data_IF_471331952156
#
_entry.id   IF_471331952156
#
_cell.length_a   1.000
_cell.length_b   1.000
_cell.length_c   1.000
_cell.angle_alpha   90.00
_cell.angle_beta   90.00
_cell.angle_gamma   90.00
#
_symmetry.space_group_name_H-M   'P 1'
#
loop_
_entity.id
_entity.type
_entity.pdbx_description
1 polymer ?
#
# COMPACT_ATOMS: atom_id res chain seq x y z
N UNK A 1 -9.83 2.25 -9.91
CA UNK A 1 -8.37 2.56 -10.46
C UNK A 1 -6.81 3.20 -9.72
N UNK A 2 -7.38 4.56 -8.91
CA UNK A 2 -6.54 4.77 -7.90
C UNK A 2 -6.24 3.67 -7.27
N UNK A 3 -7.05 3.17 -6.16
CA UNK A 3 -6.52 1.98 -5.31
C UNK A 3 -5.81 0.85 -5.65
N UNK A 4 -6.00 -0.10 -7.02
CA UNK A 4 -5.18 -0.48 -7.71
C UNK A 4 -3.68 -0.12 -8.01
N UNK A 5 -3.64 1.50 -8.62
CA UNK A 5 -2.47 2.00 -8.94
C UNK A 5 -1.37 2.13 -7.73
N UNK A 6 -2.15 2.59 -6.16
CA UNK A 6 -0.76 2.49 -5.21
C UNK A 6 -1.20 1.50 -5.00
N UNK A 7 -1.87 0.59 -5.00
CA UNK A 7 -1.65 -1.30 -4.01
C UNK A 7 -0.39 -1.65 -5.33
N UNK A 8 -0.63 -1.38 -6.42
CA UNK A 8 1.01 -2.47 -7.15
C UNK A 8 2.23 -1.61 -6.69
N UNK A 9 1.87 -0.31 -6.43
CA UNK A 9 3.03 1.08 -6.47
C UNK A 9 4.20 -0.02 -5.26
N UNK A 10 3.16 -0.06 -3.75
CA UNK A 10 3.72 -0.56 -2.94
C UNK A 10 3.78 -1.96 -2.62
N UNK A 11 3.11 -2.69 -3.90
CA UNK A 11 3.97 -4.17 -3.75
C UNK A 11 5.33 -4.48 -4.91
N UNK A 12 5.30 -2.85 -5.71
CA UNK A 12 6.98 -2.69 -6.45
C UNK A 12 7.80 -2.51 -5.50
N UNK A 13 7.71 -1.78 -4.63
CA UNK A 13 8.44 -1.27 -3.38
C UNK A 13 9.06 -2.61 -2.90
N UNK A 14 8.14 -3.02 -1.94
CA UNK A 14 8.54 -4.16 -1.00
C UNK A 14 9.02 -5.40 -1.34
N UNK A 15 8.69 -5.79 -2.81
CA UNK A 15 9.42 -6.77 -3.40
C UNK A 15 10.70 -6.49 -3.91
N UNK A 16 10.97 -5.38 -4.01
CA UNK A 16 12.36 -4.86 -4.96
C UNK A 16 13.67 -4.45 -3.48
N UNK A 17 12.79 -4.82 -2.48
CA UNK A 17 13.41 -3.64 -1.06
C UNK A 17 14.51 -5.08 -0.79
N UNK A 18 14.71 -5.74 -1.24
CA UNK A 18 15.08 -7.20 -0.50
C UNK A 18 15.23 -7.42 0.96
N UNK A 19 13.76 -7.50 1.27
CA UNK A 19 13.95 -7.60 2.61
C UNK A 19 13.86 -8.94 3.10
N UNK A 20 14.78 -8.99 4.21
CA UNK A 20 15.50 -10.05 5.20
C UNK A 20 14.52 -10.23 5.94
N UNK A 21 13.10 -9.99 6.32
CA UNK A 21 12.36 -10.39 7.15
C UNK A 21 11.84 -12.30 7.55
N UNK A 22 11.97 -12.15 8.70
CA UNK A 22 11.44 -13.97 9.04
C UNK A 22 9.73 -14.05 8.78
N UNK A 23 9.10 -12.98 8.58
CA UNK A 23 7.62 -13.14 7.46
C UNK A 23 7.40 -11.87 7.50
N UNK A 24 7.01 -11.92 5.30
CA UNK A 24 6.58 -11.00 5.07
C UNK A 24 5.52 -10.47 5.02
N UNK A 25 4.46 -10.77 6.14
CA UNK A 25 3.39 -10.20 6.46
C UNK A 25 3.27 -8.99 7.50
N UNK A 26 4.94 -8.83 7.86
CA UNK A 26 5.10 -7.44 8.60
C UNK A 26 6.16 -6.39 7.49
N UNK A 27 5.69 -6.59 6.14
CA UNK A 27 5.97 -5.54 5.58
C UNK A 27 4.47 -5.43 4.75
N UNK A 28 3.64 -6.28 4.33
CA UNK A 28 2.56 -5.88 3.71
C UNK A 28 1.46 -6.00 4.44
N UNK A 29 1.46 -6.39 5.64
CA UNK A 29 0.33 -6.14 5.86
C UNK A 29 0.14 -4.50 6.80
N UNK A 30 1.15 -3.38 7.24
CA UNK A 30 1.07 -2.02 7.29
C UNK A 30 1.42 -1.66 5.72
N UNK A 31 1.48 -1.85 4.52
CA UNK A 31 0.93 -1.30 3.11
C UNK A 31 -0.12 -1.53 2.71
N UNK A 32 -1.08 -2.35 2.98
CA UNK A 32 -2.14 -2.80 2.86
C UNK A 32 -3.28 -1.43 3.67
N UNK A 33 -2.99 -1.36 4.82
CA UNK A 33 -3.52 -0.42 5.55
C UNK A 33 -3.13 1.11 5.43
N UNK A 34 -1.81 1.09 4.59
CA UNK A 34 -1.16 2.59 4.78
C UNK A 34 -2.18 2.80 3.05
N UNK A 35 -2.44 1.77 2.34
CA UNK A 35 -2.92 1.90 0.79
C UNK A 35 -4.45 2.94 1.53
N UNK A 36 -4.94 1.50 2.01
CA UNK A 36 -6.30 1.62 2.58
C UNK A 36 -6.66 3.05 3.06
N UNK A 37 -6.16 3.69 4.15
CA UNK A 37 -6.09 4.65 4.93
C UNK A 37 -5.97 6.13 3.65
N UNK A 38 -4.72 5.83 2.74
CA UNK A 38 -3.96 7.19 1.61
C UNK A 38 -5.60 7.19 0.76
N UNK A 39 -6.13 6.17 0.27
CA UNK A 39 -7.44 5.94 -0.23
C UNK A 39 -8.67 6.00 0.32
N UNK A 40 -8.86 6.03 1.66
CA UNK A 40 -9.61 6.85 2.35
C UNK A 40 -9.80 8.18 2.21
N UNK A 41 -8.59 8.85 2.57
CA UNK A 41 -8.01 10.03 2.56
C UNK A 41 -7.91 10.96 0.81
N UNK A 42 -7.89 10.56 0.17
CA UNK A 42 -8.11 10.60 -1.43
C UNK A 42 -9.51 10.72 -1.74
N UNK A 43 -10.19 10.04 -1.60
CA UNK A 43 -11.59 9.98 -1.64
C UNK A 43 -12.66 10.59 -0.56
N UNK A 44 -12.17 11.15 0.15
CA UNK A 44 -12.80 12.48 0.84
C UNK A 44 -12.40 13.97 0.48
N UNK A 45 -10.99 13.95 0.07
CA UNK A 45 -10.46 15.11 -0.68
C UNK A 45 -11.09 15.36 -2.09
N UNK A 46 -11.21 14.43 -3.05
CA UNK A 46 -11.64 14.71 -4.46
C UNK A 46 -12.76 14.22 -4.78
N UNK A 47 -13.50 13.65 -3.80
CA UNK A 47 -14.75 13.27 -3.97
C UNK A 47 -15.43 14.15 -3.03
N UNK A 48 -16.58 14.98 -3.76
CA UNK A 48 -17.49 16.14 -3.85
C UNK A 48 -18.32 15.35 -2.24
#
# INVERSE_FOLDING_TARGET
MIYGVISYSGLVLINNAELNLPNMWIAYLPMFIGVYVLTLWLDRKVGS
#
